data_IF_174405748749
#
_entry.id   IF_174405748749
#
_cell.length_a   1.000
_cell.length_b   1.000
_cell.length_c   1.000
_cell.angle_alpha   90.00
_cell.angle_beta   90.00
_cell.angle_gamma   90.00
#
_symmetry.space_group_name_H-M   'P 1'
#
loop_
_entity.id
_entity.type
_entity.pdbx_description
1 polymer ?
#
# COMPACT_ATOMS: atom_id res chain seq x y z
N UNK A 1 -43.64 -33.44 51.42
CA UNK A 1 -42.95 -33.78 51.52
C UNK A 1 -41.86 -33.08 50.14
N UNK A 2 -41.05 -32.63 50.08
CA UNK A 2 -39.80 -32.05 49.09
C UNK A 2 -40.15 -32.73 47.94
N UNK A 3 -40.14 -31.88 46.61
CA UNK A 3 -38.48 -31.72 46.32
C UNK A 3 -39.06 -30.43 45.18
N UNK A 4 -37.86 -29.20 45.14
CA UNK A 4 -37.49 -28.13 44.27
C UNK A 4 -36.75 -28.76 42.68
N UNK A 5 -36.97 -28.62 41.97
CA UNK A 5 -35.98 -28.76 40.63
C UNK A 5 -35.86 -27.34 40.11
N UNK A 6 -34.92 -26.48 40.40
CA UNK A 6 -33.99 -25.59 39.70
C UNK A 6 -33.17 -26.44 38.72
N UNK A 7 -33.04 -25.93 37.48
CA UNK A 7 -31.76 -25.97 36.39
C UNK A 7 -32.14 -25.39 34.91
N UNK A 8 -31.67 -24.74 34.08
CA UNK A 8 -30.42 -23.95 34.53
C UNK A 8 -30.69 -23.17 32.76
N UNK A 9 -30.88 -21.55 32.54
CA UNK A 9 -30.75 -21.47 31.75
C UNK A 9 -29.55 -21.62 31.03
N UNK A 10 -29.03 -22.80 29.85
CA UNK A 10 -28.00 -22.66 29.34
C UNK A 10 -27.50 -21.68 27.98
N UNK A 11 -27.25 -20.25 28.51
CA UNK A 11 -26.31 -19.49 27.22
C UNK A 11 -25.69 -19.99 26.73
N UNK A 12 -25.87 -20.77 25.82
CA UNK A 12 -24.76 -20.70 24.78
C UNK A 12 -24.06 -19.78 23.73
N UNK A 13 -23.03 -18.98 25.02
CA UNK A 13 -22.24 -18.23 23.66
C UNK A 13 -21.76 -18.77 22.36
N UNK A 14 -21.81 -18.15 21.37
CA UNK A 14 -22.22 -18.51 20.41
C UNK A 14 -20.75 -16.99 20.00
N UNK A 15 -19.64 -17.78 20.12
CA UNK A 15 -18.28 -16.97 19.88
C UNK A 15 -18.80 -16.75 17.88
N UNK A 16 -19.40 -15.46 17.43
CA UNK A 16 -18.84 -15.73 16.50
C UNK A 16 -17.36 -14.98 15.93
N UNK A 17 -16.36 -15.38 14.84
CA UNK A 17 -15.21 -14.60 15.38
C UNK A 17 -15.69 -13.55 14.13
N UNK A 18 -15.07 -12.58 14.60
CA UNK A 18 -15.52 -11.19 13.85
C UNK A 18 -14.14 -11.29 13.08
N UNK A 19 -13.90 -12.12 11.89
CA UNK A 19 -12.94 -11.77 10.86
C UNK A 19 -12.50 -10.53 10.86
N UNK A 20 -12.00 -9.25 11.03
CA UNK A 20 -11.41 -7.88 10.20
C UNK A 20 -11.42 -8.46 9.08
N UNK A 21 -11.82 -7.38 8.55
CA UNK A 21 -12.04 -7.94 6.54
C UNK A 21 -10.44 -6.84 6.50
N UNK A 22 -10.10 -7.76 5.06
CA UNK A 22 -8.70 -6.60 4.53
C UNK A 22 -8.56 -5.49 4.17
N UNK A 23 -10.11 -4.80 4.49
CA UNK A 23 -10.27 -3.43 4.43
C UNK A 23 -10.04 -2.90 5.82
N UNK A 24 -11.14 -3.64 6.47
CA UNK A 24 -10.66 -3.08 8.47
C UNK A 24 -8.71 -3.02 8.50
N UNK A 25 -8.24 -4.11 8.21
CA UNK A 25 -7.13 -4.03 8.26
C UNK A 25 -5.80 -2.70 7.99
N UNK A 26 -6.32 -2.66 6.43
CA UNK A 26 -6.26 -1.68 5.47
C UNK A 26 -6.44 0.09 6.19
N UNK A 27 -6.99 0.07 6.75
CA UNK A 27 -8.11 1.42 7.73
C UNK A 27 -6.83 1.53 8.52
N UNK A 28 -6.74 0.56 9.78
CA UNK A 28 -6.39 0.35 10.84
C UNK A 28 -4.69 0.43 10.24
N UNK A 29 -4.40 0.13 9.61
CA UNK A 29 -2.78 0.48 9.11
C UNK A 29 -2.83 1.75 8.42
N UNK A 30 -3.38 2.46 7.46
CA UNK A 30 -3.05 3.90 7.35
C UNK A 30 -3.46 4.70 8.37
N UNK A 31 -4.48 4.57 9.69
CA UNK A 31 -4.32 5.64 10.97
C UNK A 31 -3.82 5.21 11.70
N UNK A 32 -2.91 4.01 11.70
CA UNK A 32 -1.99 4.02 12.99
C UNK A 32 -0.68 4.11 12.52
N UNK A 33 -0.18 3.68 11.24
CA UNK A 33 1.25 3.60 10.89
C UNK A 33 1.68 5.31 10.50
N UNK A 34 2.45 6.46 11.05
CA UNK A 34 3.05 7.71 10.73
C UNK A 34 4.02 7.60 9.83
N UNK A 35 4.91 6.58 9.79
CA UNK A 35 6.04 6.49 8.94
C UNK A 35 7.04 4.68 8.76
N UNK A 36 7.56 4.57 7.86
CA UNK A 36 7.88 3.14 7.42
C UNK A 36 8.98 3.09 6.84
N UNK A 37 9.57 2.01 6.56
CA UNK A 37 10.93 1.93 5.52
C UNK A 37 10.83 0.43 5.58
N UNK A 38 11.40 0.02 4.22
CA UNK A 38 10.98 -1.00 3.63
C UNK A 38 12.33 -1.20 2.68
N UNK A 39 13.02 -2.65 2.20
CA UNK A 39 13.55 -3.07 1.13
C UNK A 39 12.27 -3.29 0.36
N UNK A 40 12.55 -3.05 -1.34
CA UNK A 40 11.91 -3.67 -2.40
C UNK A 40 12.20 -4.64 -3.44
N UNK A 41 11.97 -5.69 -3.95
CA UNK A 41 12.06 -6.25 -5.22
C UNK A 41 10.80 -5.98 -6.35
N UNK A 42 10.72 -5.37 -7.14
CA UNK A 42 9.80 -5.02 -8.11
C UNK A 42 10.16 -5.52 -9.40
N UNK A 43 9.11 -6.40 -10.27
CA UNK A 43 9.41 -7.11 -11.44
C UNK A 43 8.36 -6.50 -12.14
N UNK A 44 9.01 -5.73 -13.10
CA UNK A 44 7.76 -5.37 -14.49
C UNK A 44 7.70 -6.16 -15.55
N UNK A 45 6.19 -6.74 -15.70
CA UNK A 45 6.12 -7.24 -16.95
C UNK A 45 5.12 -6.46 -17.76
N UNK A 46 5.92 -6.05 -19.00
CA UNK A 46 5.24 -5.38 -20.39
C UNK A 46 4.01 -6.79 -20.81
N UNK A 47 2.88 -6.60 -21.42
CA UNK A 47 1.90 -7.28 -22.05
C UNK A 47 2.86 -7.93 -23.25
N UNK A 48 2.45 -9.17 -23.60
CA UNK A 48 2.98 -9.98 -24.76
C UNK A 48 2.54 -9.29 -26.20
N UNK A 49 3.93 -8.72 -26.49
CA UNK A 49 3.60 -8.29 -28.18
C UNK A 49 3.48 -9.52 -29.22
N UNK A 50 2.56 -9.71 -30.11
CA UNK A 50 2.61 -10.99 -30.51
C UNK A 50 3.44 -11.58 -31.45
N UNK A 51 3.90 -12.90 -30.72
CA UNK A 51 5.20 -13.63 -31.15
C UNK A 51 6.52 -13.64 -30.25
N UNK A 52 6.65 -12.40 -29.27
CA UNK A 52 7.72 -12.48 -28.36
C UNK A 52 7.22 -12.44 -26.88
N UNK A 53 7.93 -13.61 -25.92
CA UNK A 53 8.31 -13.94 -24.69
C UNK A 53 8.20 -12.52 -23.88
N UNK A 54 7.31 -12.43 -23.32
CA UNK A 54 7.42 -10.79 -22.31
C UNK A 54 8.50 -11.35 -21.60
N UNK A 55 9.31 -10.02 -21.42
CA UNK A 55 10.55 -9.94 -20.71
C UNK A 55 10.67 -9.20 -19.58
N UNK A 56 10.83 -9.77 -18.49
CA UNK A 56 9.97 -9.04 -17.01
C UNK A 56 11.88 -7.95 -16.87
N UNK A 57 11.39 -7.44 -16.64
CA UNK A 57 12.74 -5.62 -15.87
C UNK A 57 12.31 -5.59 -14.29
N UNK A 58 13.25 -6.25 -13.73
CA UNK A 58 13.75 -6.52 -11.97
C UNK A 58 14.46 -5.17 -11.56
N UNK A 59 13.85 -4.65 -10.67
CA UNK A 59 14.35 -3.45 -10.11
C UNK A 59 14.73 -4.19 -8.25
N UNK A 60 15.58 -3.23 -7.34
CA UNK A 60 15.14 -3.37 -6.32
C UNK A 60 15.81 -2.05 -5.36
N UNK A 61 15.26 -1.72 -4.47
CA UNK A 61 15.50 -0.34 -3.74
C UNK A 61 14.93 -0.30 -2.46
N UNK A 62 14.95 1.02 -2.20
CA UNK A 62 14.76 1.10 -0.35
C UNK A 62 13.23 2.24 -0.50
N UNK A 63 12.18 2.05 -0.16
CA UNK A 63 11.11 2.26 0.09
C UNK A 63 10.94 3.73 1.52
N UNK A 64 10.83 4.37 1.77
CA UNK A 64 10.44 5.38 3.01
C UNK A 64 9.60 6.22 2.84
N UNK A 65 9.00 6.44 3.97
CA UNK A 65 7.78 7.52 4.11
C UNK A 65 7.43 8.17 5.10
N UNK A 66 6.88 9.12 5.30
CA UNK A 66 6.38 9.90 6.54
C UNK A 66 4.97 10.74 5.84
N UNK A 67 4.14 10.46 6.68
CA UNK A 67 2.52 11.02 6.56
C UNK A 67 2.53 12.25 7.11
N UNK A 68 1.75 13.66 6.62
CA UNK A 68 1.56 13.33 5.48
C UNK A 68 1.73 13.71 4.05
N UNK A 69 2.06 12.59 2.92
CA UNK A 69 2.66 12.83 1.60
C UNK A 69 3.83 13.05 1.32
N UNK A 70 4.49 12.46 2.54
CA UNK A 70 6.78 12.52 2.08
C UNK A 70 6.55 11.24 1.71
N UNK A 71 7.80 10.93 0.89
CA UNK A 71 8.04 9.64 0.68
C UNK A 71 9.44 10.10 0.17
N UNK A 72 10.70 8.77 0.22
CA UNK A 72 11.88 8.84 -0.98
C UNK A 72 11.41 7.14 -0.98
N UNK A 73 11.71 6.88 -2.86
CA UNK A 73 12.16 5.94 -3.42
C UNK A 73 13.81 6.24 -3.65
N UNK A 74 14.21 4.54 -3.18
CA UNK A 74 15.76 4.69 -4.00
C UNK A 74 15.69 3.19 -4.63
N UNK A 75 15.75 3.82 -6.16
CA UNK A 75 16.23 2.35 -7.03
C UNK A 75 17.81 2.25 -6.85
N UNK A 76 18.49 0.97 -7.01
CA UNK A 76 19.65 1.08 -6.69
C UNK A 76 20.05 -0.12 -8.13
N UNK A 77 19.38 -0.75 -8.53
CA UNK A 77 19.75 -1.46 -9.81
C UNK A 77 18.09 -1.90 -10.62
N UNK A 78 18.54 -2.08 -12.04
CA UNK A 78 19.81 -1.69 -12.91
C UNK A 78 20.43 -0.43 -13.33
N UNK A 79 19.81 0.49 -12.69
CA UNK A 79 19.39 2.04 -13.12
C UNK A 79 19.20 2.61 -12.10
N UNK A 80 20.17 3.93 -11.51
CA UNK A 80 20.28 4.28 -9.89
C UNK A 80 19.32 5.69 -10.53
N UNK A 81 18.05 5.65 -9.75
CA UNK A 81 16.88 6.39 -10.13
C UNK A 81 16.38 6.72 -8.02
N UNK A 82 16.29 8.19 -7.62
CA UNK A 82 15.83 8.85 -6.75
C UNK A 82 14.33 9.67 -6.59
N UNK A 83 13.26 8.98 -6.17
CA UNK A 83 12.18 9.86 -6.24
C UNK A 83 11.84 10.23 -4.91
N UNK A 84 11.66 11.74 -4.68
CA UNK A 84 11.32 12.10 -3.35
C UNK A 84 10.43 13.41 -3.51
N UNK A 85 9.10 12.76 -2.72
CA UNK A 85 8.41 13.32 -2.64
C UNK A 85 8.58 14.42 -1.24
N UNK A 86 8.27 15.62 -0.81
CA UNK A 86 8.34 16.93 -0.18
C UNK A 86 7.05 17.32 1.00
N UNK A 87 6.29 16.81 0.27
CA UNK A 87 4.40 17.31 0.56
C UNK A 87 4.27 18.36 -0.58
N UNK A 88 4.82 18.64 -1.76
CA UNK A 88 3.95 19.70 -2.74
C UNK A 88 5.23 19.28 -4.03
N UNK A 89 6.28 19.02 -3.85
CA UNK A 89 6.95 18.47 -5.30
C UNK A 89 7.73 17.44 -5.33
N UNK A 90 7.42 16.96 -6.56
CA UNK A 90 7.82 15.21 -6.91
C UNK A 90 9.00 15.70 -7.82
N UNK A 91 10.46 15.14 -6.88
CA UNK A 91 11.56 14.95 -7.71
C UNK A 91 12.05 14.15 -8.28
N UNK A 92 12.53 13.85 -9.20
CA UNK A 92 13.33 12.40 -9.69
C UNK A 92 14.68 13.03 -10.10
N UNK A 93 15.44 12.30 -9.51
CA UNK A 93 16.89 12.30 -9.70
C UNK A 93 17.38 11.11 -10.11
N UNK A 94 17.74 10.93 -11.84
CA UNK A 94 18.22 10.18 -12.53
C UNK A 94 19.68 10.60 -12.59
N UNK A 95 20.67 9.50 -11.83
CA UNK A 95 21.76 9.42 -11.53
C UNK A 95 22.43 9.65 -12.86
N UNK A 96 22.53 8.42 -13.45
CA UNK A 96 23.26 7.92 -14.90
C UNK A 96 23.26 8.99 -16.36
N UNK A 97 22.30 10.30 -16.12
CA UNK A 97 21.33 11.33 -17.23
C UNK A 97 21.82 12.46 -15.96
N UNK A 98 22.74 12.05 -15.45
CA UNK A 98 23.00 13.55 -14.21
C UNK A 98 21.58 14.49 -14.32
N UNK A 99 20.45 13.79 -14.02
CA UNK A 99 18.78 14.61 -14.29
C UNK A 99 18.55 14.82 -13.42
N UNK A 100 17.87 15.94 -12.95
CA UNK A 100 16.50 16.37 -11.70
C UNK A 100 15.30 16.89 -12.47
N UNK A 101 14.49 16.47 -12.23
CA UNK A 101 12.85 16.72 -12.94
C UNK A 101 12.03 17.17 -11.71
N UNK A 102 10.97 18.18 -11.44
CA UNK A 102 10.51 18.94 -10.72
C UNK A 102 9.34 18.43 -11.55
N UNK A 103 7.91 18.01 -10.58
CA UNK A 103 6.57 18.11 -11.12
C UNK A 103 6.15 18.72 -9.46
N UNK A 104 4.75 18.95 -9.93
CA UNK A 104 3.93 19.73 -8.69
C UNK A 104 2.97 17.89 -8.19
N UNK A 105 3.20 17.73 -6.68
CA UNK A 105 3.09 16.21 -6.44
C UNK A 105 1.97 16.18 -6.89
N UNK A 106 0.79 16.69 -6.24
CA UNK A 106 -0.22 16.63 -6.54
C UNK A 106 -1.10 16.11 -8.17
N UNK A 107 -0.12 16.48 -8.80
CA UNK A 107 -0.38 16.09 -10.26
C UNK A 107 0.21 14.23 -10.55
N UNK A 108 0.96 14.23 -9.89
CA UNK A 108 1.67 12.70 -10.57
C UNK A 108 1.90 11.91 -9.36
N UNK A 109 0.87 11.52 -8.64
CA UNK A 109 0.99 10.94 -6.66
C UNK A 109 0.51 9.74 -8.05
N UNK A 110 -0.92 10.01 -8.53
CA UNK A 110 -1.74 8.46 -9.30
C UNK A 110 -1.04 7.54 -9.90
N UNK A 111 0.14 8.00 -10.37
CA UNK A 111 0.89 7.50 -11.29
C UNK A 111 2.15 6.19 -10.62
N UNK A 112 1.92 6.40 -9.58
CA UNK A 112 2.83 5.55 -8.79
C UNK A 112 2.57 4.67 -7.55
N UNK A 113 2.18 3.34 -7.97
CA UNK A 113 1.19 2.59 -6.78
C UNK A 113 1.65 2.53 -5.24
N UNK A 114 2.39 2.67 -4.58
CA UNK A 114 3.16 2.71 -4.15
C UNK A 114 3.66 4.12 -3.17
N UNK A 115 3.35 5.04 -3.69
CA UNK A 115 2.95 6.40 -3.56
C UNK A 115 1.65 6.63 -3.08
N UNK A 116 0.66 6.25 -3.67
CA UNK A 116 -0.79 6.36 -3.22
C UNK A 116 -1.08 5.86 -1.73
N UNK A 117 -0.70 4.51 -1.83
CA UNK A 117 -0.36 3.96 -0.02
C UNK A 117 -0.05 4.86 0.93
N UNK A 118 1.38 5.16 0.63
CA UNK A 118 2.24 5.97 1.73
C UNK A 118 1.88 7.49 1.65
N UNK A 119 0.82 8.00 1.23
CA UNK A 119 0.47 9.66 0.74
C UNK A 119 -1.07 9.46 1.90
N UNK A 120 -2.08 8.60 1.07
CA UNK A 120 -3.55 8.29 1.52
C UNK A 120 -3.00 8.37 3.59
N UNK A 121 -4.11 9.08 3.60
CA UNK A 121 -4.29 9.53 5.36
C UNK A 121 -5.60 8.93 5.72
N UNK A 122 -6.38 8.02 4.80
CA UNK A 122 -7.76 7.39 5.34
C UNK A 122 -8.08 6.40 3.93
N UNK A 123 -8.91 5.80 4.42
CA UNK A 123 -9.70 4.73 3.11
C UNK A 123 -10.17 5.83 2.29
N UNK A 124 -10.95 6.87 2.50
CA UNK A 124 -11.49 7.76 1.78
C UNK A 124 -10.38 9.13 1.08
N UNK A 125 -9.65 8.83 0.89
CA UNK A 125 -8.03 9.49 0.36
C UNK A 125 -8.27 8.48 -0.69
N UNK A 126 -7.62 7.10 -0.41
CA UNK A 126 -8.01 5.55 -1.67
C UNK A 126 -9.25 5.58 -2.60
N UNK A 127 -10.55 6.20 -2.19
CA UNK A 127 -12.07 5.81 -2.70
C UNK A 127 -12.00 7.16 -3.50
N UNK A 128 -10.90 8.18 -3.50
CA UNK A 128 -11.43 9.64 -4.79
C UNK A 128 -10.29 8.34 -6.10
N UNK A 129 -10.12 7.42 -6.33
CA UNK A 129 -8.90 7.45 -7.48
C UNK A 129 -9.34 5.32 -7.71
N UNK A 130 -9.91 4.61 -6.69
CA UNK A 130 -10.00 3.32 -6.55
C UNK A 130 -11.38 3.07 -6.16
N UNK A 131 -11.76 1.73 -6.23
CA UNK A 131 -13.00 1.24 -6.37
C UNK A 131 -12.13 -0.06 -5.00
N UNK A 132 -12.60 -0.38 -3.67
CA UNK A 132 -12.00 -0.68 -3.17
C UNK A 132 -13.05 -2.43 -2.76
N UNK A 133 -12.42 -3.37 -2.62
CA UNK A 133 -12.89 -4.90 -2.09
C UNK A 133 -12.34 -5.31 -1.32
N UNK A 134 -12.63 -6.25 -0.44
CA UNK A 134 -11.77 -7.42 -0.04
C UNK A 134 -11.21 -8.48 -0.43
N UNK A 135 -10.34 -9.15 -0.54
CA UNK A 135 -9.49 -9.62 -1.46
C UNK A 135 -10.82 -11.12 -1.76
N UNK A 136 -11.11 -11.62 -2.54
CA UNK A 136 -12.01 -12.74 -2.25
C UNK A 136 -11.04 -13.98 -1.51
N UNK A 137 -11.76 -14.91 -0.45
CA UNK A 137 -11.17 -15.72 0.18
C UNK A 137 -10.53 -17.09 -1.15
N UNK A 138 -9.41 -17.69 -0.89
CA UNK A 138 -8.42 -18.67 -1.90
C UNK A 138 -9.35 -20.05 -1.76
#
# INVERSE_FOLDING_TARGET
MKLRQLLAAAATLVCIPLWAGGLDSLDAFIKSTRSGRATFVQTVTAPPKDGMAARPKVSAGTFEFVRPSRFRFVYKKPFEQTIVADGQTLWLYDVDLAQVTARKQGQVLGSTPAALIASAVDLRALEADFELSDAQPL
#
